data_IF_825801059371
#
_entry.id   IF_825801059371
#
_cell.length_a   1.000
_cell.length_b   1.000
_cell.length_c   1.000
_cell.angle_alpha   90.00
_cell.angle_beta   90.00
_cell.angle_gamma   90.00
#
_symmetry.space_group_name_H-M   'P 1'
#
loop_
_entity.id
_entity.type
_entity.pdbx_description
1 polymer ?
#
# COMPACT_ATOMS: atom_id res chain seq x y z
N UNK A 1 18.59 -10.35 3.99
CA UNK A 1 19.33 -10.17 3.23
C UNK A 1 19.40 -10.64 1.71
N UNK A 2 19.61 -11.61 1.00
CA UNK A 2 19.46 -12.03 0.29
C UNK A 2 18.15 -11.70 -0.49
N UNK A 3 17.34 -11.67 -0.16
CA UNK A 3 16.01 -10.97 -0.92
C UNK A 3 16.25 -9.29 -1.62
N UNK A 4 17.15 -8.73 -0.55
CA UNK A 4 17.19 -7.28 -0.76
C UNK A 4 18.49 -7.14 -2.15
N UNK A 5 18.90 -7.57 -1.81
CA UNK A 5 20.18 -8.21 -3.05
C UNK A 5 19.76 -8.62 -4.39
N UNK A 6 18.63 -9.21 -4.56
CA UNK A 6 17.91 -10.11 -5.79
C UNK A 6 16.89 -9.11 -6.54
N UNK A 7 16.59 -8.24 -5.49
CA UNK A 7 15.33 -6.80 -6.12
C UNK A 7 16.62 -6.31 -7.44
N UNK A 8 15.85 -6.58 -8.80
CA UNK A 8 16.35 -5.80 -10.06
C UNK A 8 16.41 -4.45 -10.08
N UNK A 9 15.73 -3.70 -9.12
CA UNK A 9 14.79 -2.46 -9.34
C UNK A 9 14.30 -2.21 -8.51
N UNK A 10 14.20 -0.45 -8.24
CA UNK A 10 13.42 -0.16 -6.83
C UNK A 10 11.73 -0.17 -7.40
N UNK A 11 11.51 -0.14 -8.93
CA UNK A 11 10.02 0.09 -9.47
C UNK A 11 9.56 -1.73 -9.26
N UNK A 12 10.11 -2.49 -8.98
CA UNK A 12 10.09 -3.83 -9.01
C UNK A 12 9.62 -4.41 -7.58
N UNK A 13 8.39 -4.29 -7.20
CA UNK A 13 7.89 -4.87 -5.52
C UNK A 13 7.88 -6.08 -5.40
N UNK A 14 8.85 -6.52 -4.38
CA UNK A 14 8.12 -8.44 -4.17
C UNK A 14 6.91 -8.37 -4.13
N UNK A 15 6.26 -9.42 -4.54
CA UNK A 15 4.24 -9.23 -4.30
C UNK A 15 4.19 -11.26 -3.97
N UNK A 16 4.58 -11.88 -4.55
CA UNK A 16 4.68 -13.57 -4.44
C UNK A 16 6.19 -13.83 -5.16
N UNK A 17 6.00 -15.20 -4.14
CA UNK A 17 6.87 -16.53 -4.82
C UNK A 17 6.64 -17.78 -5.65
N UNK A 18 7.14 -17.67 -6.63
CA UNK A 18 6.75 -19.38 -7.35
C UNK A 18 7.57 -20.07 -6.45
N UNK A 19 6.34 -20.90 -6.42
CA UNK A 19 6.66 -22.06 -5.67
C UNK A 19 7.78 -23.42 -6.47
N UNK A 20 7.59 -23.43 -7.80
CA UNK A 20 8.27 -24.40 -8.27
C UNK A 20 9.76 -23.81 -8.44
N UNK A 21 9.69 -22.31 -9.25
CA UNK A 21 10.90 -21.87 -9.41
C UNK A 21 11.46 -21.40 -8.33
N UNK A 22 11.28 -21.23 -7.34
CA UNK A 22 11.71 -20.25 -6.03
C UNK A 22 12.14 -18.94 -6.55
N UNK A 23 11.44 -18.45 -7.52
CA UNK A 23 11.49 -16.89 -7.83
C UNK A 23 10.64 -15.75 -7.58
N UNK A 24 10.73 -14.79 -7.48
CA UNK A 24 10.06 -13.50 -6.65
C UNK A 24 9.45 -13.32 -8.21
N UNK A 25 8.12 -12.82 -7.91
CA UNK A 25 6.84 -12.34 -8.95
C UNK A 25 6.60 -10.67 -7.88
N UNK A 26 6.87 -10.02 -8.91
CA UNK A 26 6.82 -8.84 -8.81
C UNK A 26 5.45 -7.81 -8.66
N UNK A 27 5.39 -6.87 -8.58
CA UNK A 27 4.41 -5.98 -8.42
C UNK A 27 5.14 -4.44 -8.65
N UNK A 28 4.05 -3.18 -9.09
CA UNK A 28 4.33 -2.29 -9.46
C UNK A 28 3.85 -1.20 -8.67
N UNK A 29 4.31 -0.22 -8.83
CA UNK A 29 3.44 0.97 -7.39
C UNK A 29 2.15 1.40 -7.85
N UNK A 30 1.09 1.22 -7.11
CA UNK A 30 -0.37 1.23 -7.20
C UNK A 30 -1.20 -0.22 -7.53
N UNK A 31 -0.45 -1.62 -7.59
CA UNK A 31 -0.82 -2.62 -6.80
C UNK A 31 -1.47 -2.20 -5.26
N UNK A 32 -2.68 -3.29 -5.47
CA UNK A 32 -3.06 -3.31 -3.83
C UNK A 32 -2.27 -4.21 -3.01
N UNK A 33 -1.37 -4.34 -3.44
CA UNK A 33 -0.25 -5.13 -2.67
C UNK A 33 1.10 -4.76 -2.01
N UNK A 34 1.16 -3.56 -3.39
CA UNK A 34 2.88 -2.67 -3.25
C UNK A 34 2.75 -2.32 -1.54
N UNK A 35 2.20 -1.53 -0.67
CA UNK A 35 2.58 -1.53 0.37
C UNK A 35 2.95 -2.49 1.40
N UNK A 36 2.57 -3.71 1.25
CA UNK A 36 3.18 -4.57 1.93
C UNK A 36 4.66 -5.11 2.04
N UNK A 37 5.23 -4.67 1.19
CA UNK A 37 6.82 -4.75 1.13
C UNK A 37 7.35 -4.06 1.78
N UNK A 38 7.12 -2.59 1.51
CA UNK A 38 7.85 -1.49 2.49
C UNK A 38 7.43 -1.51 3.91
N UNK A 39 6.41 -2.21 4.15
CA UNK A 39 5.71 -2.62 5.47
C UNK A 39 6.41 -3.73 6.13
N UNK A 40 6.59 -5.00 5.02
CA UNK A 40 7.84 -5.79 5.99
C UNK A 40 9.02 -5.09 6.21
N UNK A 41 9.47 -4.39 5.48
CA UNK A 41 11.24 -3.76 5.83
C UNK A 41 10.91 -2.82 6.92
N UNK A 42 9.73 -2.01 7.17
CA UNK A 42 9.60 -1.29 8.54
C UNK A 42 9.58 -2.15 9.94
N UNK A 43 8.70 -3.08 9.56
CA UNK A 43 8.79 -4.21 11.00
C UNK A 43 10.34 -4.73 11.38
N UNK A 44 11.01 -4.95 10.42
CA UNK A 44 12.56 -5.49 10.07
C UNK A 44 12.82 -4.36 10.72
N UNK A 45 12.84 -3.24 10.72
CA UNK A 45 13.77 -1.80 11.24
C UNK A 45 13.56 -1.93 12.46
N UNK A 46 12.07 -2.48 12.95
CA UNK A 46 11.56 -1.73 14.13
C UNK A 46 12.23 -3.23 15.32
N UNK A 47 12.00 -4.49 14.66
CA UNK A 47 12.62 -5.26 15.46
C UNK A 47 14.45 -4.99 15.40
N UNK A 48 15.19 -4.94 14.68
CA UNK A 48 16.48 -5.28 14.71
C UNK A 48 17.11 -4.03 14.80
N UNK A 49 16.70 -2.81 14.53
CA UNK A 49 16.93 -1.47 14.46
C UNK A 49 18.27 -1.22 13.93
N UNK A 50 18.36 -1.93 12.66
CA UNK A 50 19.44 -1.73 11.57
C UNK A 50 19.08 -1.29 10.99
N UNK A 51 19.36 -0.06 10.51
CA UNK A 51 19.83 1.02 9.48
C UNK A 51 19.42 0.99 7.82
N UNK A 52 20.10 -0.32 7.36
CA UNK A 52 20.02 -0.70 6.44
C UNK A 52 18.53 -1.42 5.68
N UNK A 53 17.53 -1.79 6.95
CA UNK A 53 15.78 -1.82 6.98
C UNK A 53 14.94 -0.52 6.74
N UNK A 54 15.52 0.51 7.61
CA UNK A 54 15.36 1.81 7.50
C UNK A 54 15.36 2.47 6.33
N UNK A 55 16.68 2.40 5.57
CA UNK A 55 16.52 3.19 4.28
C UNK A 55 16.16 2.16 3.08
N UNK A 56 16.08 1.25 3.17
CA UNK A 56 15.32 0.16 2.35
C UNK A 56 13.68 0.64 2.59
N UNK A 57 13.50 0.65 3.36
CA UNK A 57 12.17 1.03 3.70
C UNK A 57 11.47 2.13 3.06
N UNK A 58 12.32 3.08 3.73
CA UNK A 58 12.14 4.32 3.02
C UNK A 58 12.18 4.80 1.35
N UNK A 59 13.04 3.79 0.79
CA UNK A 59 12.98 3.86 -0.49
C UNK A 59 11.76 3.54 -1.34
N UNK A 60 11.17 2.42 -0.68
CA UNK A 60 10.16 1.75 -1.26
C UNK A 60 8.97 2.96 -1.19
N UNK A 61 9.03 3.16 -0.10
CA UNK A 61 7.50 4.23 0.90
C UNK A 61 7.66 5.32 -0.15
N UNK A 62 9.07 6.03 -0.30
CA UNK A 62 8.82 7.21 -0.71
C UNK A 62 8.52 7.00 -2.74
N UNK A 63 8.65 5.92 -2.89
CA UNK A 63 8.27 5.92 -4.13
C UNK A 63 6.42 5.52 -4.35
N UNK A 64 6.68 5.01 -3.33
CA UNK A 64 4.70 4.80 -3.11
C UNK A 64 3.57 6.17 -2.98
N UNK A 65 4.74 7.06 -1.86
CA UNK A 65 4.07 7.93 -1.66
C UNK A 65 3.31 9.12 -2.15
N UNK A 66 3.68 9.11 -3.80
CA UNK A 66 2.59 10.21 -4.73
C UNK A 66 1.08 9.38 -4.64
N UNK A 67 1.22 8.60 -4.24
CA UNK A 67 -0.23 7.86 -4.87
C UNK A 67 -1.22 8.13 -3.28
N UNK A 68 -0.46 8.36 -2.32
CA UNK A 68 -1.68 9.35 -1.40
C UNK A 68 -2.13 10.62 -1.90
N UNK A 69 -2.22 11.08 -3.10
CA UNK A 69 -2.32 12.41 -3.29
C UNK A 69 -3.49 12.10 -4.76
N UNK A 70 -3.45 10.69 -5.11
CA UNK A 70 -4.56 10.17 -6.07
C UNK A 70 -5.63 10.39 -5.47
N UNK A 71 -6.98 10.21 -6.32
CA UNK A 71 -8.10 9.89 -6.16
C UNK A 71 -7.80 7.88 -5.54
N UNK A 72 -8.85 7.86 -4.69
CA UNK A 72 -8.93 6.55 -4.34
C UNK A 72 -9.86 5.73 -5.02
N UNK A 73 -9.42 4.32 -5.21
CA UNK A 73 -10.47 3.46 -6.32
C UNK A 73 -11.06 2.53 -5.69
N UNK A 74 -10.36 2.13 -4.61
CA UNK A 74 -10.92 1.41 -3.60
C UNK A 74 -10.12 1.28 -1.98
N UNK A 75 -10.93 0.53 -1.29
CA UNK A 75 -10.78 0.73 0.14
C UNK A 75 -9.27 0.29 0.12
N UNK A 76 -8.18 -0.69 -0.60
CA UNK A 76 -7.09 -1.23 -0.90
C UNK A 76 -6.11 -0.13 -0.14
N UNK A 77 -6.48 1.60 -1.07
CA UNK A 77 -5.56 2.17 -1.04
C UNK A 77 -5.45 2.87 0.96
N UNK A 78 -5.95 2.39 1.57
CA UNK A 78 -5.98 1.90 3.04
C UNK A 78 -4.93 0.95 3.71
N UNK A 79 -4.61 -0.03 2.80
CA UNK A 79 -3.39 -0.71 3.07
C UNK A 79 -2.12 -0.36 2.59
N UNK A 80 -2.44 -0.07 1.59
CA UNK A 80 -1.09 0.64 0.69
C UNK A 80 -0.46 1.79 1.66
N UNK A 81 -1.60 2.49 2.08
CA UNK A 81 -0.62 3.64 2.44
C UNK A 81 -0.67 3.39 4.21
N UNK A 82 -1.32 2.76 4.86
CA UNK A 82 -1.31 2.57 6.39
C UNK A 82 0.18 1.85 6.12
N UNK A 83 0.46 0.10 5.70
CA UNK A 83 1.62 -0.52 5.68
C UNK A 83 2.96 0.36 4.59
N UNK A 84 3.22 1.26 4.48
CA UNK A 84 4.09 2.06 3.39
C UNK A 84 4.09 3.63 4.30
N UNK A 85 3.28 4.19 4.48
CA UNK A 85 3.73 5.84 4.77
C UNK A 85 3.04 5.89 6.60
N UNK A 86 2.64 4.86 7.02
CA UNK A 86 2.03 4.65 8.13
C UNK A 86 3.32 4.09 9.34
N UNK A 87 3.16 2.71 8.53
CA UNK A 87 5.12 2.34 9.30
C UNK A 87 5.94 3.39 9.64
N UNK A 88 6.27 4.02 8.59
CA UNK A 88 7.42 5.24 7.86
C UNK A 88 7.20 6.22 9.31
N UNK A 89 5.92 6.70 9.38
CA UNK A 89 5.36 7.83 9.86
C UNK A 89 5.53 7.69 11.49
N UNK A 90 5.41 6.23 12.39
CA UNK A 90 5.17 5.91 13.37
C UNK A 90 6.66 5.50 13.59
N UNK A 91 7.57 5.23 12.63
CA UNK A 91 9.15 4.78 13.48
C UNK A 91 10.01 5.89 13.00
N UNK A 92 9.54 7.36 11.89
CA UNK A 92 10.23 8.16 11.49
C UNK A 92 10.14 9.56 12.34
N UNK A 93 9.04 9.32 12.13
CA UNK A 93 7.95 11.30 12.74
C UNK A 93 7.70 11.81 11.36
N UNK A 94 8.65 11.21 10.27
CA UNK A 94 8.46 11.99 8.77
C UNK A 94 6.91 12.54 8.46
N UNK A 95 7.16 14.48 8.63
CA UNK A 95 5.99 15.20 8.28
C UNK A 95 5.32 14.63 7.38
N UNK A 96 5.82 14.10 6.26
CA UNK A 96 5.70 14.33 4.26
C UNK A 96 5.12 13.01 4.45
N UNK A 97 5.13 11.84 5.49
CA UNK A 97 4.54 10.65 5.65
C UNK A 97 2.72 10.81 6.25
N UNK A 98 2.93 11.72 7.58
CA UNK A 98 1.82 12.21 8.02
C UNK A 98 0.69 12.91 7.19
N UNK A 99 1.28 14.02 6.42
CA UNK A 99 0.17 14.85 4.92
C UNK A 99 -0.13 13.73 4.64
N UNK A 100 0.50 12.55 3.72
CA UNK A 100 0.44 11.51 2.92
C UNK A 100 -0.91 10.88 3.06
N UNK A 101 -0.95 10.44 4.43
CA UNK A 101 -1.78 9.85 5.39
C UNK A 101 -2.91 10.45 5.19
N UNK A 102 -3.00 11.47 5.67
CA UNK A 102 -4.32 12.33 5.93
C UNK A 102 -4.94 12.94 4.06
N UNK A 103 -4.11 12.83 3.38
CA UNK A 103 -4.55 13.21 1.99
C UNK A 103 -5.49 11.40 1.39
N UNK A 104 -4.52 10.89 1.92
CA UNK A 104 -4.93 9.04 1.61
C UNK A 104 -6.41 8.86 2.27
N UNK A 105 -6.20 9.60 3.27
CA UNK A 105 -7.83 9.12 4.53
C UNK A 105 -8.80 10.35 3.55
N UNK A 106 -8.35 11.50 3.48
CA UNK A 106 -9.75 12.20 2.53
C UNK A 106 -10.24 11.53 1.01
N UNK A 107 -9.36 11.41 0.58
CA UNK A 107 -9.73 10.24 -1.01
C UNK A 107 -10.23 9.15 -0.16
N UNK A 108 -10.60 8.29 0.26
CA UNK A 108 -10.87 7.33 0.80
C UNK A 108 -12.43 7.66 1.30
N UNK A 109 -12.08 8.33 2.37
CA UNK A 109 -13.45 9.02 2.69
C UNK A 109 -14.35 8.91 2.01
N UNK A 110 -14.34 9.48 0.64
CA UNK A 110 -15.21 10.02 -0.95
C UNK A 110 -15.44 9.08 -1.18
N UNK A 111 -15.65 8.06 -0.58
CA UNK A 111 -16.13 6.08 -1.16
C UNK A 111 -17.15 5.93 -0.57
N UNK A 112 -17.20 6.81 0.95
CA UNK A 112 -18.57 6.53 1.75
C UNK A 112 -19.62 7.04 0.76
N UNK A 113 -21.19 6.08 0.51
CA UNK A 113 -22.33 6.23 0.39
C UNK A 113 -23.00 6.12 1.72
N UNK A 114 -23.43 7.10 1.98
CA UNK A 114 -24.20 7.51 3.31
C UNK A 114 -25.83 6.71 2.95
N UNK A 115 -26.29 6.47 1.98
CA UNK A 115 -27.56 5.65 1.73
C UNK A 115 -27.29 4.07 2.25
N UNK A 116 -26.23 3.85 1.90
CA UNK A 116 -25.60 2.16 2.76
C UNK A 116 -25.07 2.11 4.02
N UNK A 117 -24.28 3.18 4.22
CA UNK A 117 -23.78 3.79 5.50
C UNK A 117 -22.25 2.78 5.37
N UNK A 118 -21.48 2.48 3.99
CA UNK A 118 -21.02 1.79 3.94
C UNK A 118 -19.62 2.58 2.89
N UNK A 119 -18.17 2.29 2.72
CA UNK A 119 -17.65 2.61 2.10
C UNK A 119 -17.50 1.44 0.65
N UNK A 120 -17.22 1.96 -0.31
CA UNK A 120 -16.97 1.20 -1.62
C UNK A 120 -15.61 0.23 -1.91
N UNK A 121 -16.01 -0.95 -1.67
CA UNK A 121 -14.75 -2.06 -1.41
C UNK A 121 -14.08 -1.93 -2.61
N UNK A 122 -14.49 -1.77 -3.95
CA UNK A 122 -14.12 -1.57 -5.03
C UNK A 122 -14.89 -0.53 -6.21
N UNK A 123 -14.35 0.63 -6.67
CA UNK A 123 -14.83 1.33 -7.51
C UNK A 123 -14.89 1.11 -9.51
N UNK A 124 -15.60 -0.15 -9.23
CA UNK A 124 -15.91 -0.66 -10.27
C UNK A 124 -16.45 -0.13 -11.46
N UNK A 125 -15.90 -0.33 -12.48
CA UNK A 125 -16.64 0.39 -14.06
C UNK A 125 -18.36 0.14 -13.83
N UNK A 126 -18.83 0.70 -14.55
CA UNK A 126 -20.46 1.45 -14.52
C UNK A 126 -21.13 -0.07 -14.63
N UNK A 127 -20.88 -0.73 -15.37
CA UNK A 127 -22.05 -2.25 -15.30
C UNK A 127 -22.07 -3.27 -14.60
N UNK A 128 -20.90 -3.26 -13.36
CA UNK A 128 -21.35 -3.95 -12.14
C UNK A 128 -21.77 -3.24 -10.85
N UNK A 129 -21.80 -2.37 -11.07
CA UNK A 129 -22.26 -1.21 -10.02
C UNK A 129 -24.32 -2.31 -9.89
N UNK A 130 -24.75 -2.39 -10.58
CA UNK A 130 -25.84 -2.74 -10.09
C UNK A 130 -25.84 -4.54 -9.61
N UNK A 131 -25.05 -5.38 -9.42
CA UNK A 131 -24.73 -6.30 -8.96
C UNK A 131 -24.18 -6.38 -7.14
N UNK A 132 -23.23 -4.96 -6.99
CA UNK A 132 -23.12 -4.88 -5.46
C UNK A 132 -24.37 -4.68 -4.71
N UNK A 133 -25.28 -3.27 -5.09
CA UNK A 133 -26.64 -3.17 -4.84
C UNK A 133 -27.51 -4.02 -4.74
N UNK A 134 -27.49 -5.87 -5.17
CA UNK A 134 -28.50 -6.50 -5.53
C UNK A 134 -27.55 -7.48 -4.20
N UNK A 135 -26.61 -7.71 -3.81
CA UNK A 135 -25.84 -8.57 -2.63
C UNK A 135 -26.45 -7.62 -0.89
N UNK A 136 -26.39 -6.85 -1.10
CA UNK A 136 -26.59 -6.24 0.23
C UNK A 136 -27.89 -5.76 0.72
N UNK A 137 -29.00 -6.41 0.40
CA UNK A 137 -30.38 -6.47 1.15
C UNK A 137 -30.30 -7.80 1.83
#
# INVERSE_FOLDING_TARGET
MRTLVSIPSLDKIPNSMDLDSIKWRYTQAGSWTCGFWPGILWYLYEDTKDNMWREAAGKVTDMIAPLAYRKAKSHDSGFIMMCSLGNGYRLTGKPEYKEGLLHAADSLAMLYNPVVGTIFILAWNGEKRKLAAQYYY
#
